data_IF_744023030060
#
_entry.id   IF_744023030060
#
_cell.length_a   1.000
_cell.length_b   1.000
_cell.length_c   1.000
_cell.angle_alpha   90.00
_cell.angle_beta   90.00
_cell.angle_gamma   90.00
#
_symmetry.space_group_name_H-M   'P 1'
#
loop_
_entity.id
_entity.type
_entity.pdbx_description
1 polymer ?
#
# COMPACT_ATOMS: atom_id res chain seq x y z
N UNK A 1 -2.69 1.20 -1.04
CA UNK A 1 -3.87 1.07 -0.77
C UNK A 1 -3.95 2.14 0.16
N UNK A 2 -5.18 3.18 0.26
CA UNK A 2 -5.60 4.43 0.86
C UNK A 2 -5.56 3.79 2.44
N UNK A 3 -5.45 4.20 3.58
CA UNK A 3 -5.67 3.70 4.71
C UNK A 3 -6.63 4.37 4.90
N UNK A 4 -7.90 3.69 5.96
CA UNK A 4 -8.84 4.25 6.38
C UNK A 4 -8.96 3.99 7.77
N UNK A 5 -9.89 4.49 8.84
CA UNK A 5 -10.27 4.41 10.11
C UNK A 5 -10.59 2.81 10.47
N UNK A 6 -10.22 1.54 11.17
CA UNK A 6 -10.28 0.83 11.63
C UNK A 6 -9.46 -0.26 10.58
N UNK A 7 -8.30 -0.13 9.83
CA UNK A 7 -7.68 -0.61 9.29
C UNK A 7 -6.39 -0.96 10.26
N UNK A 8 -6.07 -2.60 10.48
CA UNK A 8 -5.10 -3.28 11.12
C UNK A 8 -3.64 -2.55 10.54
N UNK A 9 -2.55 -2.05 11.35
CA UNK A 9 -1.48 -1.60 10.78
C UNK A 9 -0.33 -1.72 11.42
N UNK A 10 0.98 -2.22 10.95
CA UNK A 10 2.44 -2.36 11.84
C UNK A 10 3.09 -1.35 11.59
N UNK A 11 3.84 -0.99 12.58
CA UNK A 11 4.99 0.13 12.04
C UNK A 11 6.09 -0.08 12.48
N UNK A 12 6.74 -0.21 10.87
CA UNK A 12 7.86 -0.55 10.52
C UNK A 12 8.96 0.43 10.69
N UNK A 13 8.79 1.27 10.65
CA UNK A 13 9.84 2.41 11.05
C UNK A 13 9.73 3.92 11.75
N UNK A 14 11.05 3.99 12.75
CA UNK A 14 11.36 4.57 13.53
C UNK A 14 10.63 4.42 15.21
N UNK A 15 10.59 4.60 16.29
CA UNK A 15 10.91 5.14 17.59
C UNK A 15 9.77 3.87 17.72
N UNK A 16 8.44 3.19 17.28
CA UNK A 16 7.32 2.35 17.34
C UNK A 16 7.47 1.30 16.53
N UNK A 17 8.47 1.24 15.88
CA UNK A 17 8.58 -0.40 15.35
C UNK A 17 8.40 -1.30 16.09
N UNK A 18 7.77 -2.32 15.32
CA UNK A 18 7.29 -3.61 15.57
C UNK A 18 5.95 -3.64 16.70
N UNK A 19 5.58 -2.31 16.77
CA UNK A 19 3.91 -2.38 17.59
C UNK A 19 2.70 -2.35 16.15
N UNK A 20 1.80 -2.66 16.61
CA UNK A 20 0.59 -3.98 15.98
C UNK A 20 -0.21 -2.44 16.34
N UNK A 21 -1.52 -2.27 15.74
CA UNK A 21 -2.59 -1.51 16.12
C UNK A 21 -3.65 -1.05 15.13
N UNK A 22 -5.03 -1.11 15.58
CA UNK A 22 -5.68 -0.18 14.92
C UNK A 22 -5.70 1.42 14.66
N UNK A 23 -6.27 1.50 13.48
CA UNK A 23 -6.29 2.78 12.98
C UNK A 23 -7.21 3.27 13.33
N UNK A 24 -7.29 4.27 14.48
CA UNK A 24 -8.78 5.06 15.71
C UNK A 24 -9.04 6.19 14.24
N UNK A 25 -8.10 6.89 13.82
CA UNK A 25 -8.33 8.52 13.21
C UNK A 25 -7.48 8.44 11.74
N UNK A 26 -7.91 9.24 11.09
CA UNK A 26 -6.59 9.77 9.84
C UNK A 26 -7.31 11.13 10.22
N UNK A 27 -6.30 11.95 10.24
CA UNK A 27 -5.74 12.85 10.48
C UNK A 27 -4.80 14.00 8.99
N UNK A 28 -6.25 13.90 8.14
CA UNK A 28 -5.59 14.09 6.87
C UNK A 28 -4.52 15.87 6.80
N UNK A 29 -5.33 17.12 7.68
CA UNK A 29 -4.61 18.19 7.67
C UNK A 29 -3.66 18.56 7.86
N UNK A 30 -2.95 17.39 8.80
CA UNK A 30 -1.64 17.06 9.29
C UNK A 30 -0.88 15.77 8.64
N UNK A 31 -1.41 15.24 7.88
CA UNK A 31 -1.20 13.96 6.94
C UNK A 31 -0.60 12.82 8.08
N UNK A 32 -1.23 12.85 8.80
CA UNK A 32 -0.86 11.67 10.06
C UNK A 32 -2.28 10.66 10.75
N UNK A 33 -1.92 9.54 10.93
CA UNK A 33 -2.57 9.12 11.28
C UNK A 33 -1.97 8.47 13.06
N UNK A 34 -3.17 8.09 14.02
CA UNK A 34 -3.43 7.87 15.09
C UNK A 34 -3.36 6.58 14.87
N UNK A 35 -2.58 6.04 16.02
CA UNK A 35 -3.17 4.24 16.21
C UNK A 35 -3.13 3.87 17.75
N UNK A 36 -4.49 3.01 18.37
CA UNK A 36 -4.38 2.86 19.51
C UNK A 36 -3.70 2.24 20.62
N UNK A 37 -2.82 1.93 20.39
CA UNK A 37 -1.59 1.52 21.49
C UNK A 37 -0.69 2.13 21.41
N UNK A 38 -0.76 3.38 20.34
CA UNK A 38 0.94 4.43 20.38
C UNK A 38 0.26 5.46 20.83
N UNK A 39 0.48 5.58 22.44
CA UNK A 39 -0.17 7.05 23.16
C UNK A 39 1.26 7.50 23.84
N UNK A 40 1.40 8.44 23.85
CA UNK A 40 2.73 9.54 24.87
C UNK A 40 1.49 10.00 25.98
N UNK A 41 2.47 9.77 27.20
CA UNK A 41 1.38 10.25 28.63
C UNK A 41 2.17 12.00 28.65
N UNK A 42 1.39 12.63 29.26
CA UNK A 42 1.67 14.34 29.57
C UNK A 42 1.71 14.35 30.76
N UNK A 43 2.21 15.33 31.22
CA UNK A 43 2.73 16.08 32.36
C UNK A 43 1.62 16.42 33.71
N UNK A 44 0.34 15.90 32.83
CA UNK A 44 -0.77 15.68 34.00
C UNK A 44 -1.56 14.65 34.07
N UNK A 45 -0.73 13.11 33.66
CA UNK A 45 -1.13 12.60 33.47
C UNK A 45 -2.27 11.35 32.24
N UNK A 46 -2.72 12.40 31.69
CA UNK A 46 -3.86 11.97 30.46
C UNK A 46 -2.58 11.53 29.46
N UNK A 47 -3.11 10.93 28.64
CA UNK A 47 -2.60 9.84 27.68
C UNK A 47 -3.15 10.69 26.24
N UNK A 48 -2.43 10.94 25.27
CA UNK A 48 -2.83 11.35 23.69
C UNK A 48 -1.98 10.30 22.93
N UNK A 49 -2.59 10.14 21.64
CA UNK A 49 -1.78 9.35 20.87
C UNK A 49 -0.60 10.07 20.19
N UNK A 50 -0.06 9.58 19.05
CA UNK A 50 1.23 9.96 18.76
C UNK A 50 0.53 9.88 17.42
N UNK A 51 0.97 11.08 16.55
CA UNK A 51 1.07 11.25 15.37
C UNK A 51 2.54 10.66 15.20
N UNK A 52 1.52 9.30 13.64
CA UNK A 52 2.69 8.47 12.77
C UNK A 52 2.28 8.90 11.41
N UNK A 53 3.50 8.76 10.60
CA UNK A 53 3.31 9.34 8.88
C UNK A 53 3.07 7.70 8.58
N UNK A 54 2.06 7.56 7.69
CA UNK A 54 1.57 6.31 7.11
C UNK A 54 2.43 5.74 6.13
N UNK A 55 3.55 6.33 5.89
CA UNK A 55 4.60 6.21 4.71
C UNK A 55 5.38 4.61 5.71
N UNK A 56 5.52 5.26 7.11
CA UNK A 56 6.71 4.30 8.01
C UNK A 56 5.28 2.70 8.31
N UNK A 57 4.72 2.96 7.91
CA UNK A 57 3.26 1.56 8.37
C UNK A 57 2.86 0.74 7.52
N UNK A 58 2.80 -0.56 7.40
CA UNK A 58 2.29 -1.53 6.68
C UNK A 58 0.75 -1.92 7.10
N UNK A 59 -0.35 -1.92 6.53
CA UNK A 59 -1.45 -2.61 6.14
C UNK A 59 -1.56 -3.97 6.48
N UNK A 60 -1.81 -3.88 7.78
CA UNK A 60 -1.67 -6.05 8.24
C UNK A 60 -2.94 -6.08 7.60
N UNK A 61 -4.50 -5.50 8.28
CA UNK A 61 -5.61 -5.95 7.84
C UNK A 61 -6.55 -5.21 7.27
N UNK A 62 -7.10 -5.59 6.16
CA UNK A 62 -8.46 -4.37 5.52
C UNK A 62 -9.88 -4.54 6.29
N UNK A 63 -10.62 -3.33 6.58
CA UNK A 63 -11.38 -3.02 6.79
C UNK A 63 -12.36 -3.37 5.17
N UNK A 64 -13.23 -4.35 5.04
CA UNK A 64 -13.77 -4.59 3.58
C UNK A 64 -14.98 -3.75 3.63
N UNK A 65 -15.34 -2.88 2.70
CA UNK A 65 -16.60 -2.34 2.69
C UNK A 65 -17.34 -1.99 1.28
N UNK A 66 -17.99 -2.47 0.66
CA UNK A 66 -18.59 -2.19 -0.42
C UNK A 66 -17.77 -1.41 -1.66
N UNK A 67 -17.29 -0.29 -1.46
CA UNK A 67 -16.38 0.70 -2.56
C UNK A 67 -15.23 0.51 -2.70
N UNK A 68 -15.08 -0.12 -0.98
CA UNK A 68 -13.34 -0.84 -1.07
C UNK A 68 -12.88 -2.22 -2.07
N UNK A 69 -13.95 -2.88 -1.92
CA UNK A 69 -13.87 -4.41 -2.69
C UNK A 69 -14.12 -3.80 -3.94
N UNK A 70 -14.48 -2.99 -4.52
CA UNK A 70 -15.04 -2.52 -5.82
C UNK A 70 -13.47 -1.96 -6.29
N UNK A 71 -12.61 -1.05 -4.87
CA UNK A 71 -11.19 -0.68 -5.78
C UNK A 71 -10.53 -1.19 -5.66
N UNK A 72 -10.53 -3.14 -4.83
CA UNK A 72 -9.40 -3.33 -5.16
C UNK A 72 -9.79 -4.38 -6.29
N UNK A 73 -10.83 -4.67 -6.80
CA UNK A 73 -11.04 -5.49 -7.90
C UNK A 73 -10.76 -4.61 -9.27
N UNK A 74 -10.98 -3.45 -9.24
CA UNK A 74 -10.48 -2.37 -10.58
C UNK A 74 -8.88 -2.07 -10.24
N UNK A 75 -8.18 -2.22 -9.13
CA UNK A 75 -6.63 -2.49 -9.12
C UNK A 75 -6.08 -3.45 -9.67
N UNK A 76 -6.81 -4.90 -9.80
CA UNK A 76 -6.57 -6.02 -9.91
C UNK A 76 -6.39 -6.28 -11.34
N UNK A 77 -7.10 -5.26 -12.08
CA UNK A 77 -7.45 -5.46 -13.44
C UNK A 77 -6.53 -4.74 -14.22
N UNK A 78 -6.13 -3.41 -13.34
CA UNK A 78 -5.64 -2.39 -14.15
C UNK A 78 -3.25 -3.08 -14.41
N UNK A 79 -3.90 -3.88 -12.94
CA UNK A 79 -2.24 -4.40 -13.14
C UNK A 79 -2.13 -5.86 -14.13
N UNK A 80 -2.72 -6.55 -14.26
CA UNK A 80 -2.94 -7.34 -15.83
C UNK A 80 -2.44 -6.63 -16.86
N UNK A 81 -3.06 -5.52 -16.93
CA UNK A 81 -2.73 -4.97 -18.03
C UNK A 81 -1.54 -4.31 -18.36
N UNK A 82 -0.49 -3.88 -17.31
CA UNK A 82 0.62 -2.93 -17.63
C UNK A 82 1.71 -4.10 -17.41
N UNK A 83 1.44 -5.46 -16.66
CA UNK A 83 2.71 -6.48 -17.44
C UNK A 83 2.19 -7.09 -18.69
N UNK A 84 3.53 -7.14 -19.61
CA UNK A 84 3.71 -8.41 -20.53
C UNK A 84 4.04 -9.38 -19.84
N UNK A 85 2.95 -10.00 -20.43
CA UNK A 85 2.68 -11.32 -20.00
C UNK A 85 4.47 -12.17 -20.81
N UNK A 86 4.77 -12.84 -19.67
CA UNK A 86 6.00 -13.42 -20.13
C UNK A 86 6.12 -13.88 -21.00
N UNK A 87 5.07 -14.74 -22.39
CA UNK A 87 5.31 -15.46 -23.40
C UNK A 87 4.89 -13.81 -24.20
N UNK A 88 4.64 -13.03 -24.65
CA UNK A 88 5.09 -11.96 -25.03
C UNK A 88 6.49 -11.12 -25.15
N UNK A 89 7.02 -11.77 -24.19
CA UNK A 89 8.52 -11.10 -24.10
C UNK A 89 9.52 -12.17 -24.98
N UNK A 90 9.02 -13.62 -24.53
CA UNK A 90 9.73 -14.94 -24.85
C UNK A 90 9.29 -14.61 -26.76
N UNK A 91 7.98 -14.53 -27.09
CA UNK A 91 7.70 -13.76 -28.67
C UNK A 91 8.50 -12.74 -29.14
N UNK A 92 8.63 -11.80 -28.58
CA UNK A 92 9.62 -10.52 -28.98
C UNK A 92 11.38 -11.19 -29.06
N UNK A 93 11.65 -11.72 -28.82
CA UNK A 93 13.16 -11.85 -28.37
C UNK A 93 13.42 -12.84 -29.73
N UNK A 94 12.30 -13.64 -29.88
CA UNK A 94 12.46 -14.95 -31.48
C UNK A 94 12.37 -13.88 -32.85
N UNK A 95 11.53 -12.35 -32.66
CA UNK A 95 11.08 -12.23 -33.72
C UNK A 95 12.72 -11.20 -34.47
N UNK A 96 13.60 -11.88 -34.13
CA UNK A 96 14.75 -11.09 -34.56
C UNK A 96 15.77 -11.32 -35.88
N UNK A 97 15.28 -11.52 -37.29
CA UNK A 97 15.64 -11.53 -38.19
C UNK A 97 14.80 -12.01 -39.51
N UNK A 98 14.50 -11.26 -39.88
CA UNK A 98 13.77 -10.91 -41.29
C UNK A 98 14.01 -10.05 -42.24
N UNK A 99 15.01 -9.33 -42.47
CA UNK A 99 15.57 -8.66 -43.36
C UNK A 99 16.67 -8.85 -44.00
N UNK A 100 16.49 -9.81 -45.12
CA UNK A 100 17.73 -9.72 -46.53
C UNK A 100 17.55 -9.94 -47.66
N UNK A 101 16.94 -9.09 -48.26
CA UNK A 101 16.34 -8.87 -49.69
C UNK A 101 17.45 -9.86 -50.70
N UNK A 102 17.95 -10.82 -51.42
CA UNK A 102 18.67 -11.15 -52.13
C UNK A 102 17.90 -12.30 -53.13
N UNK A 103 17.34 -11.11 -54.40
CA UNK A 103 17.89 -11.30 -55.65
C UNK A 103 18.50 -13.19 -56.59
N UNK A 104 17.29 -13.64 -57.50
CA UNK A 104 17.75 -14.47 -58.73
C UNK A 104 16.50 -13.61 -59.39
#
# INVERSE_FOLDING_TARGET
MPIRKDDEVLVVRGTYKGRDGKVVQVYRRKWVIHVERITREKVNGSTVNVGINPSKVVITKLKLDKDRKALLDRKAADKAKGKFSAEEVAAAAAGGAASLQEID
#
